data_IF_860828110512
#
_entry.id   IF_860828110512
#
_cell.length_a   1.000
_cell.length_b   1.000
_cell.length_c   1.000
_cell.angle_alpha   90.00
_cell.angle_beta   90.00
_cell.angle_gamma   90.00
#
_symmetry.space_group_name_H-M   'P 1'
#
loop_
_entity.id
_entity.type
_entity.pdbx_description
1 polymer ?
#
# COMPACT_ATOMS: atom_id res chain seq x y z
N UNK A 1 19.12 -7.11 43.04
CA UNK A 1 17.68 -7.10 43.28
C UNK A 1 16.35 -6.97 42.31
N UNK A 2 15.22 -7.54 42.76
CA UNK A 2 14.51 -7.77 41.95
C UNK A 2 13.45 -6.33 41.85
N UNK A 3 13.04 -6.01 40.56
CA UNK A 3 11.91 -5.00 40.35
C UNK A 3 10.50 -5.57 39.78
N UNK A 4 9.53 -4.43 40.34
CA UNK A 4 8.07 -5.24 40.38
C UNK A 4 7.66 -4.70 39.02
N UNK A 5 6.73 -5.15 38.44
CA UNK A 5 5.98 -4.85 37.27
C UNK A 5 4.76 -4.09 36.98
N UNK A 6 4.33 -2.89 36.77
CA UNK A 6 4.17 -1.41 36.89
C UNK A 6 2.92 -2.08 36.46
N UNK A 7 2.36 -3.29 35.47
CA UNK A 7 1.25 -3.60 35.39
C UNK A 7 0.78 -4.72 35.67
N UNK A 8 1.60 -6.36 35.86
CA UNK A 8 1.21 -7.27 36.50
C UNK A 8 1.38 -7.73 38.34
N UNK A 9 2.33 -6.96 38.53
CA UNK A 9 2.63 -6.69 39.86
C UNK A 9 4.04 -8.32 40.31
N UNK A 10 4.54 -8.50 39.53
CA UNK A 10 5.50 -9.86 39.12
C UNK A 10 6.50 -8.92 39.83
N UNK A 11 7.19 -9.65 40.36
CA UNK A 11 8.95 -9.15 40.36
C UNK A 11 9.55 -9.81 39.63
N UNK A 12 10.45 -9.08 38.85
CA UNK A 12 11.36 -9.42 37.72
C UNK A 12 12.87 -9.32 37.82
N UNK A 13 13.72 -9.74 36.57
CA UNK A 13 15.06 -9.56 37.19
C UNK A 13 15.21 -7.91 36.87
N UNK A 14 16.15 -6.76 37.32
CA UNK A 14 16.82 -5.95 36.87
C UNK A 14 17.06 -5.94 35.03
N UNK A 15 17.74 -6.78 34.73
CA UNK A 15 18.39 -7.18 33.37
C UNK A 15 17.36 -7.33 32.49
N UNK A 16 15.54 -7.56 32.74
CA UNK A 16 14.47 -7.48 31.82
C UNK A 16 13.95 -6.42 32.25
N UNK A 17 14.57 -5.47 32.45
CA UNK A 17 13.28 -4.13 32.72
C UNK A 17 13.02 -3.46 31.38
N UNK A 18 11.62 -3.10 31.22
CA UNK A 18 11.54 -1.98 29.93
C UNK A 18 10.60 -0.84 30.69
N UNK A 19 11.29 0.20 30.42
CA UNK A 19 10.83 1.67 30.91
C UNK A 19 9.51 2.13 29.79
N UNK A 20 8.43 2.81 30.25
CA UNK A 20 7.86 3.10 29.48
C UNK A 20 6.84 3.98 30.77
N UNK A 21 7.25 5.57 29.87
CA UNK A 21 6.52 7.03 30.62
C UNK A 21 7.04 6.81 32.05
N UNK A 22 8.36 6.25 32.83
CA UNK A 22 8.87 6.55 34.04
C UNK A 22 8.65 5.16 34.49
N UNK A 23 7.68 4.51 34.01
CA UNK A 23 7.34 3.06 35.20
C UNK A 23 7.79 1.92 34.52
N UNK A 24 8.20 0.97 35.05
CA UNK A 24 8.81 -0.36 35.15
C UNK A 24 8.19 -1.53 34.56
N UNK A 25 8.35 -2.54 33.43
CA UNK A 25 7.57 -3.45 33.08
C UNK A 25 7.63 -4.41 32.91
N UNK A 26 7.55 -5.61 32.96
CA UNK A 26 8.51 -6.58 32.78
C UNK A 26 8.17 -7.00 30.84
N UNK A 27 9.31 -7.88 30.47
CA UNK A 27 9.22 -8.11 28.85
C UNK A 27 7.54 -8.57 28.76
N UNK A 28 6.81 -9.05 28.93
CA UNK A 28 5.49 -9.61 29.16
C UNK A 28 4.24 -8.88 28.48
N UNK A 29 4.28 -7.48 29.92
CA UNK A 29 3.71 -6.79 29.80
C UNK A 29 3.65 -5.74 29.07
N UNK A 30 5.19 -5.02 28.65
CA UNK A 30 5.94 -4.42 27.58
C UNK A 30 5.33 -4.65 26.53
N UNK A 31 5.64 -5.84 26.01
CA UNK A 31 4.73 -6.14 24.42
C UNK A 31 3.53 -6.33 24.46
N UNK A 32 3.03 -5.85 25.35
CA UNK A 32 1.39 -5.97 25.72
C UNK A 32 0.71 -4.09 25.02
N UNK A 33 1.69 -3.70 25.82
CA UNK A 33 1.84 -2.10 25.72
C UNK A 33 2.12 -1.80 24.54
N UNK A 34 3.34 -2.09 23.98
CA UNK A 34 3.72 -1.31 22.58
C UNK A 34 2.72 -2.32 21.53
N UNK A 35 1.94 -3.66 21.68
CA UNK A 35 0.65 -3.82 20.86
C UNK A 35 -0.28 -2.98 21.12
N UNK A 36 -0.51 -2.42 22.47
CA UNK A 36 -1.85 -1.00 22.28
C UNK A 36 -1.69 0.26 21.88
N UNK A 37 -0.68 0.79 21.62
CA UNK A 37 0.28 1.78 20.79
C UNK A 37 -0.04 1.41 19.60
N UNK A 38 0.54 -0.03 19.20
CA UNK A 38 0.65 -0.25 17.85
C UNK A 38 -0.66 -1.20 17.20
N UNK A 39 -2.29 -0.88 17.59
CA UNK A 39 -2.97 -1.19 16.80
C UNK A 39 -3.47 -0.22 15.51
N UNK A 40 -2.29 0.82 15.18
CA UNK A 40 -1.96 1.08 14.14
C UNK A 40 -0.65 0.39 13.11
N UNK A 41 -1.44 -0.41 12.95
CA UNK A 41 -0.41 -2.02 12.45
C UNK A 41 0.58 -1.67 10.83
N UNK A 42 1.09 -0.59 10.92
CA UNK A 42 2.49 -1.49 9.70
C UNK A 42 3.37 -0.61 10.25
N UNK A 43 4.22 -1.15 10.01
CA UNK A 43 5.81 -0.81 10.34
C UNK A 43 6.25 0.26 9.40
N UNK A 44 6.37 1.38 9.78
CA UNK A 44 7.52 2.44 9.25
C UNK A 44 8.13 2.33 8.33
N UNK A 45 8.58 0.79 7.74
CA UNK A 45 9.14 0.94 6.13
C UNK A 45 8.50 2.07 5.50
N UNK A 46 8.82 3.44 5.91
CA UNK A 46 8.01 4.15 4.45
C UNK A 46 8.18 3.25 3.22
N UNK A 47 7.46 3.53 2.66
CA UNK A 47 7.27 3.12 1.27
C UNK A 47 8.21 3.67 0.80
N UNK A 48 9.23 3.36 -0.14
CA UNK A 48 10.34 4.53 -0.64
C UNK A 48 9.16 5.03 -1.67
N UNK A 49 9.50 6.61 -1.82
CA UNK A 49 8.70 6.89 -2.77
C UNK A 49 8.78 6.81 -3.99
N UNK A 50 8.23 5.84 -4.79
CA UNK A 50 8.46 5.02 -5.75
C UNK A 50 7.13 5.43 -6.79
N UNK A 51 7.81 5.76 -7.68
CA UNK A 51 6.88 6.33 -9.05
C UNK A 51 6.11 5.75 -9.50
N UNK A 52 5.43 4.86 -9.65
CA UNK A 52 4.45 4.33 -10.51
C UNK A 52 3.59 4.88 -11.42
N UNK A 53 4.33 4.72 -12.96
CA UNK A 53 3.70 5.27 -13.94
C UNK A 53 3.11 4.62 -14.85
N UNK A 54 2.06 4.76 -16.09
CA UNK A 54 1.73 4.43 -17.11
C UNK A 54 2.46 4.26 -18.51
N UNK A 55 3.21 5.27 -18.72
CA UNK A 55 3.85 5.38 -19.59
C UNK A 55 4.94 4.01 -20.00
N UNK A 56 5.48 3.95 -21.00
CA UNK A 56 6.34 3.08 -21.30
C UNK A 56 7.87 3.56 -21.57
N UNK A 57 7.84 4.60 -21.58
CA UNK A 57 8.84 5.29 -21.50
C UNK A 57 9.30 6.73 -20.70
N UNK A 58 10.53 7.33 -19.80
CA UNK A 58 10.50 8.81 -19.79
C UNK A 58 11.45 9.38 -20.76
N UNK A 59 11.23 11.08 -20.18
CA UNK A 59 12.24 11.75 -20.58
C UNK A 59 13.38 11.97 -19.82
N UNK A 60 14.18 10.99 -18.62
CA UNK A 60 15.07 10.65 -18.42
C UNK A 60 15.85 9.63 -18.65
N UNK A 61 17.24 9.52 -18.52
CA UNK A 61 17.73 8.03 -18.47
C UNK A 61 17.45 7.23 -17.40
N UNK A 62 17.20 5.87 -17.68
CA UNK A 62 17.01 4.78 -17.01
C UNK A 62 18.22 4.04 -16.78
N UNK A 63 18.88 3.74 -16.06
CA UNK A 63 20.10 3.60 -14.97
C UNK A 63 20.12 2.11 -15.74
N UNK A 64 18.68 1.68 -15.08
CA UNK A 64 18.72 -0.17 -15.21
C UNK A 64 17.17 -0.63 -15.11
N UNK A 65 17.14 -1.37 -15.54
CA UNK A 65 15.61 -2.28 -15.43
C UNK A 65 16.01 -4.12 -14.84
N UNK A 66 15.06 -4.03 -13.99
CA UNK A 66 14.72 -5.20 -13.51
C UNK A 66 13.44 -6.18 -13.97
N UNK A 67 13.39 -7.31 -13.51
CA UNK A 67 12.27 -8.01 -14.18
C UNK A 67 10.85 -7.20 -13.63
N UNK A 68 9.93 -7.63 -14.59
CA UNK A 68 8.74 -6.82 -14.25
C UNK A 68 7.92 -7.74 -13.48
N UNK A 69 7.04 -7.22 -12.34
CA UNK A 69 6.19 -7.54 -11.49
C UNK A 69 4.77 -7.60 -11.71
N UNK A 70 4.41 -8.10 -10.80
CA UNK A 70 2.88 -8.78 -10.64
C UNK A 70 2.43 -8.20 -9.41
N UNK A 71 0.83 -7.72 -8.87
CA UNK A 71 -0.17 -7.94 -7.60
C UNK A 71 -1.41 -8.09 -8.37
N UNK A 72 -1.88 -9.25 -7.84
CA UNK A 72 -3.38 -9.83 -8.23
C UNK A 72 -3.82 -9.72 -6.79
N UNK A 73 -5.48 -9.67 -7.26
CA UNK A 73 -6.39 -9.98 -5.86
C UNK A 73 -7.55 -10.45 -6.56
N UNK A 74 -8.34 -10.84 -6.07
CA UNK A 74 -10.06 -11.27 -6.09
C UNK A 74 -10.83 -10.77 -5.26
N UNK A 75 -11.61 -10.03 -6.10
CA UNK A 75 -12.88 -9.77 -5.12
C UNK A 75 -13.83 -10.54 -5.64
N UNK A 76 -14.58 -10.97 -4.48
CA UNK A 76 -16.11 -11.63 -4.13
C UNK A 76 -17.26 -11.44 -4.56
N UNK A 77 -18.26 -11.45 -5.64
CA UNK A 77 -19.06 -10.63 -5.87
C UNK A 77 -20.39 -11.72 -4.65
N UNK A 78 -20.40 -11.14 -3.63
CA UNK A 78 -22.10 -11.34 -3.17
C UNK A 78 -23.40 -10.87 -3.63
N UNK A 79 -23.70 -11.95 -4.59
CA UNK A 79 -25.04 -11.59 -5.02
C UNK A 79 -26.76 -11.93 -4.40
N UNK A 80 -26.18 -12.30 -2.78
CA UNK A 80 -27.40 -12.34 -1.94
C UNK A 80 -27.05 -11.36 -1.47
N UNK A 81 -25.91 -10.40 -0.54
CA UNK A 81 -26.43 -9.23 0.21
C UNK A 81 -26.75 -8.09 -0.66
N UNK A 82 -26.32 -8.51 -2.46
CA UNK A 82 -27.02 -7.07 -2.93
C UNK A 82 -28.12 -6.81 -3.11
N UNK A 83 -29.34 -6.64 -2.68
CA UNK A 83 -30.48 -6.54 -3.08
C UNK A 83 -30.80 -5.73 -4.21
N UNK A 84 -31.00 -6.39 -5.06
CA UNK A 84 -31.85 -6.18 -6.36
C UNK A 84 -33.34 -6.18 -6.16
N UNK A 85 -33.77 -5.27 -6.41
CA UNK A 85 -35.36 -4.72 -6.01
C UNK A 85 -35.41 -4.99 -7.79
N UNK A 86 -36.32 -6.02 -7.99
CA UNK A 86 -36.63 -6.02 -9.35
C UNK A 86 -37.37 -5.23 -9.52
N UNK A 87 -36.79 -4.04 -10.35
CA UNK A 87 -37.70 -3.18 -10.66
C UNK A 87 -39.37 -3.67 -11.67
N UNK A 88 -40.13 -3.77 -11.88
CA UNK A 88 -41.31 -3.94 -12.81
C UNK A 88 -40.83 -2.90 -13.95
N UNK A 89 -39.89 -3.39 -14.68
CA UNK A 89 -39.46 -2.90 -15.88
C UNK A 89 -38.08 -3.36 -16.59
N UNK A 90 -38.15 -3.54 -17.49
CA UNK A 90 -36.68 -3.71 -18.25
C UNK A 90 -35.20 -3.42 -17.81
N UNK A 91 -35.30 -2.63 -16.35
CA UNK A 91 -33.87 -1.59 -16.27
C UNK A 91 -33.34 -2.81 -15.04
N UNK A 92 -32.17 -3.13 -15.18
CA UNK A 92 -31.33 -3.72 -15.07
C UNK A 92 -31.19 -2.63 -13.89
N UNK A 93 -30.91 -3.07 -12.25
CA UNK A 93 -30.38 -2.10 -11.24
C UNK A 93 -28.74 -2.26 -11.98
N UNK A 94 -27.98 -1.31 -11.50
CA UNK A 94 -26.65 -1.23 -12.14
C UNK A 94 -26.07 -0.75 -10.33
N UNK A 95 -25.06 -1.86 -10.06
CA UNK A 95 -24.56 -2.17 -8.70
C UNK A 95 -23.01 -0.80 -8.91
N UNK A 96 -22.77 -0.41 -8.28
CA UNK A 96 -21.78 0.52 -8.40
C UNK A 96 -20.63 -0.59 -7.37
N UNK A 97 -19.59 -0.65 -7.85
CA UNK A 97 -18.84 -1.52 -7.08
C UNK A 97 -17.24 -0.50 -7.07
N UNK A 98 -17.40 0.87 -7.83
CA UNK A 98 -16.35 1.61 -7.51
C UNK A 98 -15.40 1.90 -6.70
N UNK A 99 -16.51 1.76 -5.52
CA UNK A 99 -14.91 2.09 -4.32
C UNK A 99 -14.71 1.20 -3.73
N UNK A 100 -14.94 -0.10 -4.00
CA UNK A 100 -14.59 -1.40 -3.46
C UNK A 100 -13.35 -1.56 -4.43
N UNK A 101 -13.42 -1.80 -5.55
CA UNK A 101 -12.13 -1.91 -6.89
C UNK A 101 -11.23 -0.53 -6.84
N UNK A 102 -11.31 0.66 -6.55
CA UNK A 102 -10.61 1.61 -6.48
C UNK A 102 -9.62 1.45 -5.36
N UNK A 103 -10.12 0.91 -3.47
CA UNK A 103 -9.53 0.22 -2.89
C UNK A 103 -8.67 -0.83 -2.72
N UNK A 104 -9.45 -1.90 -3.63
CA UNK A 104 -8.73 -3.20 -4.02
C UNK A 104 -6.87 -2.55 -4.67
N UNK A 105 -7.66 -1.63 -6.06
CA UNK A 105 -6.45 -1.13 -6.52
C UNK A 105 -5.56 -0.19 -6.34
N UNK A 106 -5.21 0.32 -4.93
CA UNK A 106 -4.37 0.83 -4.31
C UNK A 106 -3.89 0.15 -3.64
N UNK A 107 -4.28 -0.94 -2.72
CA UNK A 107 -3.22 -2.44 -2.22
C UNK A 107 -2.55 -2.81 -3.07
N UNK A 108 -3.78 -3.32 -4.44
CA UNK A 108 -2.16 -3.89 -5.50
C UNK A 108 -1.11 -2.65 -5.97
N UNK A 109 -1.73 -2.13 -5.85
CA UNK A 109 -0.41 -0.85 -6.47
C UNK A 109 0.54 -0.76 -5.12
N UNK A 110 0.45 -0.28 -3.81
CA UNK A 110 1.02 -0.77 -2.58
C UNK A 110 1.92 -1.77 -3.03
N UNK A 111 1.60 -2.85 -2.97
CA UNK A 111 1.92 -4.28 -3.14
C UNK A 111 3.58 -3.82 -4.51
N UNK A 112 2.74 -3.56 -5.02
CA UNK A 112 3.97 -3.41 -6.48
C UNK A 112 4.76 -2.71 -6.08
N UNK A 113 4.70 -1.78 -5.24
CA UNK A 113 6.02 -0.68 -4.86
C UNK A 113 6.26 -0.94 -3.80
N UNK A 114 5.85 -1.96 -2.83
CA UNK A 114 6.78 -2.79 -1.96
C UNK A 114 7.66 -3.58 -2.96
N UNK A 115 7.29 -4.25 -3.56
CA UNK A 115 7.84 -5.66 -4.77
C UNK A 115 9.06 -4.72 -5.29
N UNK A 116 8.98 -3.21 -5.91
CA UNK A 116 9.95 -2.43 -6.73
C UNK A 116 11.34 -2.24 -5.70
N UNK A 117 10.59 -1.76 -4.57
CA UNK A 117 11.33 -1.56 -3.47
C UNK A 117 12.21 -2.60 -3.23
N UNK A 118 12.04 -3.96 -3.06
CA UNK A 118 12.71 -4.76 -2.60
C UNK A 118 14.17 -5.02 -3.75
N UNK A 119 13.80 -4.34 -4.57
CA UNK A 119 14.64 -4.27 -6.28
C UNK A 119 15.62 -3.30 -6.03
N UNK A 120 15.91 -2.56 -5.03
CA UNK A 120 15.78 -0.73 -5.02
C UNK A 120 15.82 -0.35 -6.17
N UNK A 121 14.36 -0.50 -6.75
CA UNK A 121 13.77 0.58 -7.38
C UNK A 121 13.66 1.99 -7.50
N UNK A 122 13.20 2.41 -7.91
CA UNK A 122 12.48 3.92 -7.65
C UNK A 122 11.62 4.55 -8.55
N UNK A 123 10.76 3.97 -9.68
CA UNK A 123 9.92 3.65 -10.64
C UNK A 123 9.72 2.38 -11.08
N UNK A 124 8.28 2.90 -11.09
CA UNK A 124 7.89 1.61 -12.17
C UNK A 124 7.18 2.31 -13.12
N UNK A 125 7.23 1.62 -14.54
CA UNK A 125 6.89 2.47 -16.15
C UNK A 125 6.28 0.76 -16.08
N UNK A 126 5.54 1.37 -17.56
CA UNK A 126 4.38 0.75 -17.86
C UNK A 126 3.61 -0.24 -17.36
N UNK A 127 2.86 0.88 -16.47
CA UNK A 127 2.00 0.09 -15.24
C UNK A 127 0.57 -0.15 -15.81
N UNK A 128 0.26 -1.43 -16.37
CA UNK A 128 -1.08 -1.84 -16.60
C UNK A 128 -2.51 -2.71 -15.47
N UNK A 129 -3.12 -2.49 -15.59
CA UNK A 129 -3.78 -2.67 -14.96
C UNK A 129 -5.18 -3.86 -15.70
N UNK A 130 -5.36 -5.04 -15.18
CA UNK A 130 -6.06 -5.82 -15.98
C UNK A 130 -7.28 -6.77 -14.98
N UNK A 131 -8.45 -6.50 -15.81
CA UNK A 131 -9.58 -7.10 -14.47
C UNK A 131 -10.53 -8.32 -15.61
N UNK A 132 -10.28 -9.12 -15.24
CA UNK A 132 -10.91 -10.57 -15.68
C UNK A 132 -12.15 -10.84 -14.58
N UNK A 133 -13.44 -11.47 -15.20
CA UNK A 133 -14.82 -12.02 -14.75
C UNK A 133 -13.97 -13.42 -14.23
N UNK A 134 -14.31 -14.16 -13.45
CA UNK A 134 -14.12 -15.73 -13.03
C UNK A 134 -15.63 -16.29 -12.28
N UNK A 135 -16.15 -17.10 -13.25
CA UNK A 135 -17.31 -18.26 -12.43
C UNK A 135 -16.64 -19.19 -12.03
N UNK A 136 -17.28 -19.55 -10.67
CA UNK A 136 -17.15 -20.49 -9.81
C UNK A 136 -17.80 -21.80 -10.58
N UNK A 137 -17.72 -23.19 -10.13
CA UNK A 137 -18.29 -24.16 -10.51
C UNK A 137 -19.93 -23.93 -9.68
N UNK A 138 -19.57 -23.05 -8.17
CA UNK A 138 -20.97 -23.08 -7.71
C UNK A 138 -21.68 -22.25 -7.91
N UNK A 139 -21.45 -21.45 -9.05
CA UNK A 139 -22.01 -20.06 -9.72
C UNK A 139 -21.86 -18.64 -8.51
N UNK A 140 -20.85 -18.89 -8.36
CA UNK A 140 -19.67 -17.93 -7.41
C UNK A 140 -19.35 -16.98 -8.01
N UNK A 141 -19.48 -15.58 -8.58
CA UNK A 141 -18.79 -14.98 -9.62
C UNK A 141 -17.58 -14.04 -8.40
N UNK A 142 -16.61 -13.85 -9.20
CA UNK A 142 -15.52 -13.40 -8.98
C UNK A 142 -14.61 -12.24 -9.74
N UNK A 143 -14.38 -11.23 -9.37
CA UNK A 143 -13.73 -10.43 -10.21
C UNK A 143 -12.18 -10.42 -10.11
N UNK A 144 -11.27 -11.10 -11.13
CA UNK A 144 -9.49 -10.71 -10.66
C UNK A 144 -9.09 -9.74 -11.17
N UNK A 145 -8.51 -8.99 -10.43
CA UNK A 145 -8.02 -7.74 -10.80
C UNK A 145 -6.60 -7.71 -10.58
N UNK A 146 -5.43 -7.89 -11.45
CA UNK A 146 -4.49 -7.93 -11.67
C UNK A 146 -3.69 -6.58 -12.12
N UNK A 147 -2.29 -5.76 -11.28
CA UNK A 147 -1.78 -5.07 -11.58
C UNK A 147 -0.44 -5.32 -11.98
N UNK A 148 0.29 -4.97 -13.18
CA UNK A 148 1.47 -5.04 -13.29
C UNK A 148 2.94 -3.95 -14.28
N UNK A 149 3.82 -4.10 -13.83
CA UNK A 149 4.88 -3.05 -14.36
C UNK A 149 6.49 -3.19 -14.26
N UNK A 150 6.85 -2.68 -14.90
CA UNK A 150 8.48 -2.87 -14.94
C UNK A 150 8.86 -1.70 -13.50
N UNK A 151 9.97 -2.21 -12.81
CA UNK A 151 10.82 -1.41 -11.97
C UNK A 151 11.92 -0.85 -12.42
N UNK A 152 12.21 0.33 -12.30
CA UNK A 152 13.75 0.74 -12.96
C UNK A 152 14.15 1.75 -12.00
N UNK A 153 15.74 2.14 -12.27
CA UNK A 153 16.19 2.84 -11.34
C UNK A 153 16.34 4.05 -12.49
N UNK A 154 15.75 5.40 -11.98
CA UNK A 154 16.20 6.38 -12.55
C UNK A 154 17.38 7.37 -12.14
N UNK A 155 17.64 7.96 -13.10
CA UNK A 155 19.12 9.08 -12.11
C UNK A 155 18.64 10.19 -12.10
N UNK A 156 17.24 10.79 -12.58
CA UNK A 156 16.83 12.13 -11.93
C UNK A 156 15.34 12.22 -11.67
N UNK A 157 14.64 11.57 -10.33
CA UNK A 157 13.23 11.71 -9.92
C UNK A 157 12.75 13.22 -10.04
N UNK A 158 13.25 14.14 -10.03
CA UNK A 158 13.06 15.71 -9.78
C UNK A 158 11.86 16.01 -10.75
N UNK A 159 12.05 15.69 -11.87
CA UNK A 159 11.04 15.61 -13.34
C UNK A 159 10.30 15.14 -12.82
N UNK A 160 9.84 14.19 -12.23
CA UNK A 160 8.90 13.14 -11.93
C UNK A 160 8.32 13.73 -10.91
N UNK A 161 8.61 14.93 -9.93
CA UNK A 161 7.89 14.97 -8.95
C UNK A 161 7.21 16.70 -9.38
N UNK A 162 7.41 16.84 -10.39
CA UNK A 162 7.51 18.43 -10.97
C UNK A 162 5.95 19.05 -11.41
N UNK A 163 5.15 17.85 -10.95
CA UNK A 163 3.63 18.72 -11.36
C UNK A 163 2.40 19.60 -10.39
N UNK A 164 3.75 20.07 -9.57
CA UNK A 164 3.10 20.50 -8.42
C UNK A 164 2.91 22.45 -7.90
N UNK A 165 4.49 22.65 -8.60
CA UNK A 165 4.91 24.37 -9.01
C UNK A 165 4.97 25.27 -10.22
N UNK A 166 3.89 25.87 -9.81
CA UNK A 166 4.31 27.01 -11.08
C UNK A 166 5.69 27.84 -10.54
N UNK A 167 6.89 27.67 -11.58
CA UNK A 167 8.14 28.22 -11.70
C UNK A 167 7.69 29.55 -11.49
N UNK A 168 7.81 30.73 -11.11
CA UNK A 168 8.52 32.26 -10.57
C UNK A 168 9.50 31.90 -10.91
N UNK A 169 8.90 33.21 -12.47
CA UNK A 169 10.21 33.21 -12.83
C UNK A 169 11.03 34.28 -12.55
N UNK A 170 12.49 34.19 -11.59
CA UNK A 170 13.27 35.31 -11.15
C UNK A 170 13.35 35.82 -12.49
N UNK A 171 12.91 37.06 -12.27
CA UNK A 171 13.81 38.12 -13.41
C UNK A 171 15.54 38.36 -13.51
N UNK A 172 15.52 38.13 -14.53
CA UNK A 172 17.31 38.43 -14.53
C UNK A 172 17.51 39.98 -14.03
N UNK A 173 18.49 40.14 -13.17
CA UNK A 173 19.22 41.16 -12.65
C UNK A 173 20.29 41.00 -13.55
N UNK A 174 20.42 41.65 -14.95
CA UNK A 174 21.83 42.38 -15.15
C UNK A 174 22.64 43.24 -14.35
N UNK A 175 23.70 43.09 -13.88
CA UNK A 175 24.81 44.09 -13.88
C UNK A 175 26.07 43.29 -13.62
#
# INVERSE_FOLDING_TARGET
MLKVCSSCGKPFPKSRIIKIDGKNYCLECASKIEKSKNRLGLSEFGVPDIIALSVDTLPVDIERYFQAVSAEAILRLDTKSIKISKSAGKIANVISLTYELDMLKLSLLEDLKVQAAIFGANAIIGLRTSMSTIESLDSEKFILVSMSGTPVIVSDTSILTYHGHKIKKSRKKEE
#
